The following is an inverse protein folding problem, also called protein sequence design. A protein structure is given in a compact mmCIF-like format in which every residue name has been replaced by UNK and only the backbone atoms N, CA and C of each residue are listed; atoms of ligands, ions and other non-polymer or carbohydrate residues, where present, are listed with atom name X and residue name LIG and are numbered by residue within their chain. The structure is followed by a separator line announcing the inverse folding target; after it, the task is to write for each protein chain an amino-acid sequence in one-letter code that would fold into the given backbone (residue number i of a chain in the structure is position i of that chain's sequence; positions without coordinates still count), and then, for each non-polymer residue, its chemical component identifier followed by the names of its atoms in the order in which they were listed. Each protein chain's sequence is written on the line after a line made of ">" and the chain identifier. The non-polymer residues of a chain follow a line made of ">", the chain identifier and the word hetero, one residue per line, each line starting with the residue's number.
data_IF_316571285107
#
_entry.id   IF_316571285107
#
_cell.length_a   1.000
_cell.length_b   1.000
_cell.length_c   1.000
_cell.angle_alpha   90.00
_cell.angle_beta   90.00
_cell.angle_gamma   90.00
#
_symmetry.space_group_name_H-M   'P 1'
#
loop_
_entity.id
_entity.type
_entity.pdbx_description
1 polymer ?
#
# COMPACT_ATOMS: atom_id res chain seq x y z
N UNK A 1 -22.26 -5.91 18.43
CA UNK A 1 -22.29 -7.20 17.98
C UNK A 1 -21.58 -7.22 16.86
N UNK A 2 -20.57 -7.95 16.38
CA UNK A 2 -19.78 -7.76 15.03
C UNK A 2 -20.24 -8.50 14.04
N UNK A 3 -20.34 -7.56 13.26
CA UNK A 3 -20.64 -8.78 11.61
C UNK A 3 -19.35 -8.58 10.70
N UNK A 4 -19.15 -9.81 10.71
CA UNK A 4 -18.06 -10.07 9.94
C UNK A 4 -18.35 -10.98 9.03
N UNK A 5 -17.28 -10.95 7.51
CA UNK A 5 -17.88 -11.50 6.42
C UNK A 5 -16.52 -12.05 5.67
N UNK A 6 -16.81 -13.07 5.12
CA UNK A 6 -15.81 -13.94 4.68
C UNK A 6 -15.77 -14.35 3.03
N UNK A 7 -14.98 -13.32 2.56
CA UNK A 7 -14.82 -13.77 1.03
C UNK A 7 -14.19 -15.04 0.78
N UNK A 8 -14.70 -16.26 0.33
CA UNK A 8 -13.98 -16.81 0.23
C UNK A 8 -14.49 -18.10 -1.15
N UNK A 9 -14.22 -19.20 -1.65
CA UNK A 9 -14.09 -20.27 -2.93
C UNK A 9 -14.06 -21.29 -2.23
N UNK A 10 -15.05 -22.67 -2.91
CA UNK A 10 -14.62 -23.75 -3.21
C UNK A 10 -13.73 -24.35 -4.09
N UNK A 11 -13.33 -25.57 -3.86
CA UNK A 11 -12.20 -26.12 -4.98
C UNK A 11 -13.22 -25.66 -6.87
N UNK A 12 -14.11 -25.51 -6.98
CA UNK A 12 -14.42 -25.31 -8.09
C UNK A 12 -15.91 -24.16 -8.40
N UNK A 13 -16.23 -23.30 -7.42
CA UNK A 13 -16.50 -22.32 -7.10
C UNK A 13 -16.01 -21.00 -7.43
N UNK A 14 -16.93 -19.92 -7.57
CA UNK A 14 -16.11 -18.63 -7.46
C UNK A 14 -16.34 -17.58 -6.22
N UNK A 15 -15.34 -17.50 -6.57
CA UNK A 15 -15.51 -16.02 -4.61
C UNK A 15 -16.99 -15.68 -4.65
N UNK A 16 -17.25 -15.88 -3.36
CA UNK A 16 -18.66 -15.59 -2.39
C UNK A 16 -18.21 -14.65 -1.17
N UNK A 17 -18.90 -13.66 -1.14
CA UNK A 17 -18.64 -13.32 0.49
C UNK A 17 -19.77 -13.67 1.30
N UNK A 18 -19.59 -14.23 2.48
CA UNK A 18 -20.45 -14.90 3.09
C UNK A 18 -20.37 -14.48 4.58
N UNK A 19 -21.70 -14.04 5.29
CA UNK A 19 -21.57 -13.71 7.02
C UNK A 19 -21.70 -14.79 7.50
N UNK A 20 -20.09 -14.54 8.27
CA UNK A 20 -19.50 -15.34 9.13
C UNK A 20 -21.25 -15.60 10.38
N UNK A 21 -21.94 -15.38 10.70
CA UNK A 21 -22.97 -15.41 11.70
C UNK A 21 -24.21 -16.72 11.10
N UNK A 22 -24.42 -15.95 9.78
CA UNK A 22 -25.51 -16.89 8.98
C UNK A 22 -24.34 -17.64 7.49
N UNK A 23 -23.89 -18.47 8.40
CA UNK A 23 -22.38 -19.39 7.50
C UNK A 23 -22.62 -19.52 6.27
N UNK A 24 -24.01 -19.91 5.32
CA UNK A 24 -24.09 -20.28 4.35
C UNK A 24 -24.98 -19.52 3.68
N UNK A 25 -25.18 -18.33 3.99
CA UNK A 25 -25.69 -17.07 3.25
C UNK A 25 -24.54 -15.89 2.40
N UNK A 26 -25.39 -16.54 1.14
CA UNK A 26 -24.51 -15.27 0.52
C UNK A 26 -24.62 -13.85 0.57
N UNK A 27 -23.98 -13.48 1.02
CA UNK A 27 -24.23 -11.64 1.20
C UNK A 27 -23.40 -10.66 0.82
N UNK A 28 -23.09 -9.47 0.45
CA UNK A 28 -22.41 -8.65 -0.28
C UNK A 28 -22.04 -8.17 0.79
N UNK A 29 -21.08 -7.52 1.57
CA UNK A 29 -20.87 -6.65 2.75
C UNK A 29 -21.43 -5.04 1.82
N UNK A 30 -21.73 -4.74 2.43
CA UNK A 30 -22.16 -2.79 2.27
C UNK A 30 -20.92 -2.11 3.39
N UNK A 31 -20.44 -1.67 2.60
CA UNK A 31 -18.81 -1.16 2.43
C UNK A 31 -18.97 0.43 2.04
N UNK A 32 -18.53 1.73 2.83
CA UNK A 32 -17.88 2.88 2.38
C UNK A 32 -17.16 3.09 0.83
N UNK A 33 -17.59 3.61 -0.09
CA UNK A 33 -16.84 4.11 -1.42
C UNK A 33 -15.61 3.83 -1.25
N UNK A 34 -14.99 4.48 -0.55
CA UNK A 34 -13.46 4.56 -0.18
C UNK A 34 -12.94 2.99 0.29
N UNK A 35 -13.84 2.43 1.14
CA UNK A 35 -12.99 1.26 1.57
C UNK A 35 -13.15 0.59 0.12
N UNK A 36 -14.17 -0.03 -0.68
CA UNK A 36 -14.35 -0.83 -1.67
C UNK A 36 -13.09 0.02 -2.82
N UNK A 37 -13.09 0.93 -2.59
CA UNK A 37 -11.72 1.56 -3.67
C UNK A 37 -10.38 1.05 -3.93
N UNK A 38 -10.52 0.74 -2.23
CA UNK A 38 -8.85 0.92 -1.78
C UNK A 38 -8.79 -0.77 -1.24
N UNK A 39 -9.53 -1.13 -1.22
CA UNK A 39 -9.56 -2.85 -0.56
C UNK A 39 -9.82 -3.83 -2.33
N UNK A 40 -8.07 -4.02 -2.61
CA UNK A 40 -8.27 -4.79 -3.46
C UNK A 40 -8.55 -5.97 -3.25
N UNK A 41 -9.19 -7.23 -3.82
CA UNK A 41 -9.25 -8.34 -3.38
C UNK A 41 -8.26 -9.26 -4.23
N UNK A 42 -7.78 -8.70 -5.21
CA UNK A 42 -6.58 -9.61 -5.69
C UNK A 42 -5.47 -9.66 -5.60
N UNK A 43 -5.00 -8.27 -4.39
CA UNK A 43 -3.70 -8.01 -4.04
C UNK A 43 -3.83 -7.61 -2.38
N UNK A 44 -3.03 -8.48 -1.98
CA UNK A 44 -2.66 -8.45 -0.34
C UNK A 44 -2.98 -6.85 0.37
N UNK A 45 -4.27 -6.30 1.13
CA UNK A 45 -4.23 -5.19 1.00
C UNK A 45 -4.67 -5.41 3.32
N UNK A 46 -4.94 -4.19 3.79
CA UNK A 46 -5.54 -3.98 5.34
C UNK A 46 -5.92 -2.55 4.79
N UNK A 47 -6.85 -2.26 5.34
CA UNK A 47 -7.87 -0.94 5.28
C UNK A 47 -9.26 -0.59 6.58
N UNK A 48 -8.30 0.08 7.35
CA UNK A 48 -9.18 0.36 8.40
C UNK A 48 -9.83 1.68 8.33
N UNK A 49 -10.89 1.62 8.10
CA UNK A 49 -12.22 2.93 8.19
C UNK A 49 -12.68 3.41 9.23
N UNK A 50 -13.15 4.56 10.33
CA UNK A 50 -13.97 4.87 10.81
C UNK A 50 -14.95 5.43 10.57
N UNK A 51 -16.45 4.88 10.46
CA UNK A 51 -17.58 5.53 10.01
C UNK A 51 -18.25 6.08 11.46
N UNK A 52 -18.38 7.17 11.42
CA UNK A 52 -19.23 7.31 12.62
C UNK A 52 -18.86 7.12 14.23
N UNK A 53 -19.69 5.62 14.52
CA UNK A 53 -19.61 4.63 15.56
C UNK A 53 -18.90 3.32 15.19
N UNK A 54 -18.56 3.69 13.88
CA UNK A 54 -18.77 1.70 13.63
C UNK A 54 -16.89 2.08 12.90
N UNK A 55 -15.85 0.74 13.41
CA UNK A 55 -14.67 0.93 13.07
C UNK A 55 -14.64 -0.30 11.70
N UNK A 56 -14.43 -0.36 10.09
CA UNK A 56 -14.68 -1.08 9.17
C UNK A 56 -12.75 -1.62 9.08
N UNK A 57 -12.39 -2.74 9.19
CA UNK A 57 -11.42 -3.28 9.22
C UNK A 57 -11.79 -4.32 7.61
N UNK A 58 -11.03 -4.32 6.61
CA UNK A 58 -10.51 -5.07 5.35
C UNK A 58 -9.51 -5.26 4.99
N UNK A 59 -9.29 -7.12 4.97
CA UNK A 59 -8.14 -7.24 5.05
C UNK A 59 -8.20 -8.34 3.77
N UNK A 60 -7.46 -7.85 2.64
CA UNK A 60 -7.51 -9.28 1.03
C UNK A 60 -6.86 -10.21 0.92
N UNK A 61 -6.92 -10.64 0.33
CA UNK A 61 -6.08 -11.88 -0.30
C UNK A 61 -5.03 -12.65 0.37
N UNK A 62 -5.85 -13.13 1.63
CA UNK A 62 -5.10 -13.89 3.25
C UNK A 62 -4.52 -15.14 2.38
N UNK A 63 -3.52 -15.93 2.58
CA UNK A 63 -3.01 -17.12 1.90
C UNK A 63 -4.36 -18.06 2.77
N UNK A 64 -4.68 -19.27 2.51
CA UNK A 64 -5.81 -19.79 2.67
C UNK A 64 -5.41 -21.59 2.87
N UNK A 65 -4.12 -21.78 2.42
CA UNK A 65 -3.56 -23.28 2.19
C UNK A 65 -4.28 -24.23 1.21
N UNK A 66 -5.14 -23.54 0.91
CA UNK A 66 -5.98 -24.19 -0.15
C UNK A 66 -5.60 -23.87 -1.93
N UNK A 67 -5.98 -25.14 -2.55
CA UNK A 67 -5.90 -24.94 -4.07
C UNK A 67 -7.27 -25.17 -4.77
N UNK A 68 -7.65 -24.50 -5.97
CA UNK A 68 -8.78 -24.82 -7.02
C UNK A 68 -8.52 -25.84 -7.75
N UNK A 69 -9.27 -26.56 -8.11
CA UNK A 69 -8.91 -27.49 -9.59
C UNK A 69 -8.50 -27.13 -10.56
N UNK A 70 -7.98 -25.65 -10.91
CA UNK A 70 -7.06 -25.39 -11.53
C UNK A 70 -5.42 -25.13 -11.26
N UNK A 71 -5.31 -25.48 -9.85
CA UNK A 71 -4.18 -25.38 -9.15
C UNK A 71 -3.93 -23.85 -8.87
N UNK A 72 -4.72 -23.63 -8.73
CA UNK A 72 -4.06 -21.65 -8.23
C UNK A 72 -4.89 -21.33 -6.87
N UNK A 73 -3.76 -20.74 -6.27
CA UNK A 73 -3.94 -20.98 -4.33
C UNK A 73 -5.14 -20.07 -4.45
N UNK A 74 -5.82 -20.87 -3.22
CA UNK A 74 -7.19 -19.79 -2.95
C UNK A 74 -7.11 -19.01 -1.86
N UNK A 75 -7.23 -17.74 -1.97
CA UNK A 75 -7.12 -16.40 -0.69
C UNK A 75 -8.50 -16.05 -0.27
N UNK A 76 -8.32 -15.93 1.04
CA UNK A 76 -9.66 -15.71 1.68
C UNK A 76 -9.42 -14.01 2.03
N UNK A 77 -10.77 -13.44 2.15
CA UNK A 77 -10.73 -11.52 2.48
C UNK A 77 -11.67 -12.04 3.50
N UNK A 78 -11.23 -11.08 4.24
CA UNK A 78 -12.02 -10.93 5.75
C UNK A 78 -12.33 -9.33 5.86
N UNK A 79 -13.42 -8.64 5.83
CA UNK A 79 -14.26 -7.88 6.78
C UNK A 79 -14.81 -8.11 8.19
N UNK A 80 -14.23 -7.26 8.92
CA UNK A 80 -14.92 -7.34 10.07
C UNK A 80 -15.47 -5.66 10.91
N UNK A 81 -16.69 -5.25 11.47
CA UNK A 81 -16.96 -4.54 11.27
C UNK A 81 -18.10 -4.21 12.72
N UNK A 82 -17.28 -3.37 13.58
CA UNK A 82 -17.39 -3.19 15.08
C UNK A 82 -18.07 -2.13 15.27
N UNK A 83 -18.39 -1.91 16.64
CA UNK A 83 -18.79 -0.73 17.66
C UNK A 83 -17.05 -0.01 17.41
N UNK A 84 -17.23 1.15 18.02
CA UNK A 84 -15.32 1.93 18.07
C UNK A 84 -15.10 1.40 19.69
N UNK A 85 -16.33 0.93 20.38
CA UNK A 85 -15.66 0.45 21.44
C UNK A 85 -15.11 -0.55 21.82
N UNK A 86 -14.85 -1.50 20.57
CA UNK A 86 -14.61 -3.19 19.95
C UNK A 86 -13.01 -2.39 19.42
N UNK A 87 -12.51 -1.42 19.91
CA UNK A 87 -11.01 -0.76 19.10
C UNK A 87 -10.15 -1.93 18.84
N UNK A 88 -9.84 -1.95 20.66
CA UNK A 88 -8.82 -2.88 21.20
C UNK A 88 -8.48 -4.57 20.75
N UNK A 89 -9.77 -5.08 20.22
CA UNK A 89 -9.98 -6.07 19.17
C UNK A 89 -9.19 -5.55 17.86
N UNK A 90 -9.79 -4.46 16.95
CA UNK A 90 -9.83 -4.40 15.83
C UNK A 90 -8.24 -3.92 15.89
N UNK A 91 -7.70 -3.29 16.81
CA UNK A 91 -6.08 -3.07 16.92
C UNK A 91 -5.48 -4.41 17.05
N UNK A 92 -5.87 -5.51 17.56
CA UNK A 92 -5.21 -6.83 18.43
C UNK A 92 -5.39 -7.29 16.82
N UNK A 93 -6.20 -7.64 15.56
CA UNK A 93 -6.26 -8.03 14.24
C UNK A 93 -5.00 -7.34 13.71
N UNK A 94 -4.82 -6.63 13.52
CA UNK A 94 -3.70 -5.23 13.29
C UNK A 94 -2.69 -5.75 13.27
N UNK A 95 -2.61 -5.83 14.67
CA UNK A 95 -1.36 -6.08 15.17
C UNK A 95 -0.96 -7.43 15.07
N UNK A 96 -1.60 -8.51 14.75
CA UNK A 96 -1.54 -9.77 14.72
C UNK A 96 -1.37 -9.95 12.97
N UNK A 97 -1.71 -9.22 12.20
CA UNK A 97 -1.48 -9.14 10.96
C UNK A 97 0.00 -8.77 10.48
N UNK A 98 0.55 -7.58 11.19
CA UNK A 98 1.85 -7.13 11.02
C UNK A 98 2.64 -7.80 11.54
N UNK A 99 2.48 -8.72 12.74
CA UNK A 99 3.24 -9.20 13.57
C UNK A 99 3.91 -11.07 13.15
N UNK A 100 2.44 -11.69 12.56
CA UNK A 100 2.42 -13.34 12.66
C UNK A 100 1.27 -13.56 11.85
N UNK A 101 1.48 -12.65 10.68
CA UNK A 101 0.24 -12.69 9.71
C UNK A 101 0.21 -14.38 9.18
N UNK A 102 1.07 -15.53 8.82
CA UNK A 102 0.78 -16.99 8.88
C UNK A 102 -0.41 -17.14 9.55
N UNK A 103 0.21 -17.19 11.21
CA UNK A 103 -1.21 -17.45 12.23
C UNK A 103 -2.56 -16.90 11.89
N UNK A 104 -2.91 -15.81 11.53
CA UNK A 104 -4.12 -14.92 11.67
C UNK A 104 -4.45 -15.70 10.24
N UNK A 105 -3.64 -15.93 8.82
CA UNK A 105 -3.80 -16.97 7.80
C UNK A 105 -4.66 -17.91 7.87
N UNK A 106 -4.07 -18.93 9.06
CA UNK A 106 -4.10 -20.42 9.36
C UNK A 106 -5.77 -20.17 10.01
N UNK A 107 -6.08 -19.31 11.05
CA UNK A 107 -6.54 -19.45 11.94
C UNK A 107 -7.91 -18.79 11.26
N UNK A 108 -7.99 -18.04 10.19
CA UNK A 108 -8.99 -17.49 8.88
C UNK A 108 -9.17 -19.24 8.34
N UNK A 109 -8.50 -19.58 7.72
CA UNK A 109 -8.82 -21.08 7.09
C UNK A 109 -9.41 -22.17 7.73
N UNK A 110 -8.73 -22.46 9.36
CA UNK A 110 -9.08 -23.59 10.07
C UNK A 110 -10.74 -23.56 10.64
N UNK A 111 -11.48 -21.94 10.24
CA UNK A 111 -12.67 -21.41 10.29
C UNK A 111 -13.62 -21.85 9.34
N UNK A 112 -13.05 -22.17 8.27
CA UNK A 112 -13.89 -22.41 6.93
C UNK A 112 -13.65 -23.89 6.42
N UNK A 113 -14.89 -24.68 6.66
CA UNK A 113 -15.17 -25.94 6.23
C UNK A 113 -15.42 -25.94 5.11
N UNK A 114 -14.88 -26.95 3.87
CA UNK A 114 -15.57 -27.50 2.72
C UNK A 114 -16.62 -28.77 2.91
N UNK A 115 -17.39 -28.85 3.09
CA UNK A 115 -18.11 -30.16 2.73
C UNK A 115 -19.13 -30.32 3.28
N UNK A 116 -20.74 -30.19 2.28
CA UNK A 116 -20.73 -30.24 0.37
C UNK A 116 -20.81 -28.53 -0.22
N UNK A 117 -21.48 -27.79 1.51
CA UNK A 117 -21.21 -26.28 1.46
C UNK A 117 -19.90 -25.45 1.95
N UNK A 118 -19.69 -24.07 1.49
CA UNK A 118 -19.04 -23.55 2.52
C UNK A 118 -19.50 -23.17 3.79
N UNK A 119 -19.06 -23.97 4.92
CA UNK A 119 -19.11 -23.25 6.66
C UNK A 119 -17.98 -22.43 6.94
N UNK A 120 -18.90 -21.66 7.77
CA UNK A 120 -17.57 -20.74 8.87
C UNK A 120 -17.98 -20.88 10.26
N UNK A 121 -17.18 -21.33 10.85
CA UNK A 121 -17.49 -21.19 12.07
C UNK A 121 -17.04 -20.37 12.79
N UNK A 122 -18.26 -19.27 12.95
CA UNK A 122 -18.09 -18.16 13.83
C UNK A 122 -17.47 -17.81 14.94
N UNK A 123 -17.32 -18.81 15.77
CA UNK A 123 -16.77 -18.65 17.16
C UNK A 123 -15.47 -18.56 16.99
N UNK A 124 -14.68 -19.60 15.88
CA UNK A 124 -13.35 -19.61 15.72
C UNK A 124 -12.91 -18.32 15.42
N UNK A 125 -13.92 -17.88 14.29
CA UNK A 125 -13.55 -16.41 13.92
C UNK A 125 -13.54 -15.28 14.65
N UNK A 126 -14.57 -14.99 15.45
CA UNK A 126 -14.89 -14.28 16.43
C UNK A 126 -13.47 -14.23 17.83
N UNK A 127 -13.37 -15.26 18.02
CA UNK A 127 -11.88 -15.25 18.77
C UNK A 127 -10.75 -14.97 18.50
N UNK A 128 -10.41 -14.39 17.28
CA UNK A 128 -9.56 -13.78 16.38
C UNK A 128 -9.22 -12.45 17.28
N UNK A 129 -8.37 -12.09 17.22
CA UNK A 129 -7.66 -10.77 18.12
C UNK A 129 -8.37 -10.40 19.34
N UNK A 130 -9.06 -11.83 20.67
CA UNK A 130 -9.14 -11.87 21.92
C UNK A 130 -8.01 -11.90 22.48
N UNK A 131 -6.81 -10.68 22.34
CA UNK A 131 -5.66 -10.33 23.05
C UNK A 131 -5.86 -9.35 23.07
N UNK A 132 -5.65 -8.96 25.03
CA UNK A 132 -5.64 -7.49 25.25
C UNK A 132 -4.39 -6.75 25.02
N UNK A 133 -4.37 -6.00 24.02
CA UNK A 133 -3.34 -4.72 24.02
C UNK A 133 -3.59 -3.84 24.48
N UNK A 134 -3.26 -3.39 25.04
CA UNK A 134 -2.43 -2.20 26.13
C UNK A 134 -3.13 -0.84 25.72
N UNK A 135 -3.64 0.41 25.88
CA UNK A 135 -4.08 1.22 25.33
C UNK A 135 -3.78 2.60 26.12
N UNK A 136 -3.00 3.48 25.53
CA UNK A 136 -2.94 4.52 26.06
C UNK A 136 -3.47 5.64 25.13
N UNK A 137 -4.03 6.54 25.74
CA UNK A 137 -4.53 7.92 25.07
C UNK A 137 -3.67 8.18 23.93
N UNK A 138 -4.12 8.25 22.60
CA UNK A 138 -3.43 9.02 21.92
C UNK A 138 -3.33 10.45 21.94
N UNK A 139 -1.94 11.24 22.07
CA UNK A 139 -1.57 12.27 22.40
C UNK A 139 -1.69 13.17 20.51
N UNK A 140 -1.76 14.72 20.90
CA UNK A 140 -2.13 15.65 19.54
C UNK A 140 -0.96 15.22 18.78
N UNK A 141 0.75 14.77 19.22
CA UNK A 141 1.75 15.05 18.22
C UNK A 141 1.40 13.37 17.59
N UNK A 142 0.60 12.35 17.75
CA UNK A 142 0.44 11.02 17.27
C UNK A 142 -0.96 11.36 16.31
N UNK A 143 -1.49 12.50 16.69
CA UNK A 143 -2.45 13.03 15.29
C UNK A 143 -2.18 13.30 14.08
N UNK A 144 -0.73 13.23 13.76
CA UNK A 144 -0.45 13.54 12.38
C UNK A 144 -0.70 12.77 11.33
N UNK A 145 -0.91 13.19 10.12
CA UNK A 145 -1.43 11.49 8.81
C UNK A 145 0.21 11.80 8.15
N UNK A 146 0.54 10.41 8.40
CA UNK A 146 1.65 10.34 7.17
C UNK A 146 1.35 9.08 6.47
N UNK A 147 2.28 9.04 5.62
CA UNK A 147 2.57 7.66 4.55
C UNK A 147 3.96 7.67 4.11
N UNK A 148 4.42 6.18 4.31
CA UNK A 148 5.77 5.93 4.31
C UNK A 148 5.90 4.14 3.40
N UNK A 149 7.05 3.90 3.35
CA UNK A 149 7.56 2.75 2.74
C UNK A 149 7.29 1.34 3.77
N UNK A 150 6.87 0.39 3.28
CA UNK A 150 5.79 -0.37 4.21
C UNK A 150 7.25 -1.40 5.11
N UNK A 151 8.40 -1.68 4.38
CA UNK A 151 9.31 -2.39 4.62
C UNK A 151 10.01 -1.44 5.38
N UNK A 152 10.45 -0.41 5.36
CA UNK A 152 10.86 0.79 6.47
C UNK A 152 10.36 0.83 8.11
N UNK A 153 8.92 1.23 7.91
CA UNK A 153 8.08 1.77 8.67
C UNK A 153 7.00 1.00 9.47
N UNK A 154 7.35 -0.69 9.35
CA UNK A 154 5.93 -1.29 9.77
C UNK A 154 6.49 -1.80 11.41
N UNK A 155 7.96 -1.45 11.69
CA UNK A 155 8.14 -1.70 13.45
C UNK A 155 7.44 -0.35 13.78
N UNK A 156 7.39 0.82 13.36
CA UNK A 156 6.70 1.95 14.17
C UNK A 156 5.60 2.08 14.09
N UNK A 157 4.95 1.70 12.78
CA UNK A 157 3.46 1.19 12.67
C UNK A 157 2.95 0.06 14.30
N UNK A 158 3.56 -0.66 14.00
CA UNK A 158 3.38 -2.25 15.62
C UNK A 158 3.35 -1.36 16.61
N UNK A 159 4.30 -0.64 16.58
CA UNK A 159 4.72 -0.02 17.85
C UNK A 159 3.08 0.90 18.47
N UNK A 160 3.23 1.82 17.23
CA UNK A 160 2.31 2.94 17.60
C UNK A 160 0.33 1.84 17.61
N UNK A 161 0.23 1.07 17.19
CA UNK A 161 -0.76 -0.04 17.20
C UNK A 161 -1.14 -0.87 18.53
N UNK A 162 0.15 -1.55 19.08
CA UNK A 162 0.13 -1.89 20.12
C UNK A 162 0.01 -0.67 21.18
N UNK A 163 0.55 0.50 21.44
CA UNK A 163 0.47 1.47 22.24
C UNK A 163 -0.21 2.29 22.28
N UNK A 164 -1.00 2.73 21.22
CA UNK A 164 -2.23 3.81 21.49
C UNK A 164 -3.49 3.96 20.82
N UNK A 165 -4.60 4.30 21.47
CA UNK A 165 -5.90 4.19 20.85
C UNK A 165 -5.81 5.07 19.32
N UNK A 166 -7.17 4.71 18.61
CA UNK A 166 -6.76 5.29 17.32
C UNK A 166 -7.45 6.48 17.44
N UNK A 167 -7.08 6.86 16.01
CA UNK A 167 -7.82 8.22 15.88
C UNK A 167 -9.36 8.09 16.12
N UNK A 168 -10.16 9.47 16.73
CA UNK A 168 -11.43 8.91 16.93
C UNK A 168 -12.37 9.90 15.66
N UNK A 169 -11.64 10.34 14.71
CA UNK A 169 -12.05 11.46 13.55
C UNK A 169 -12.99 10.47 12.48
N UNK A 170 -13.74 10.38 11.82
CA UNK A 170 -14.29 9.39 11.11
C UNK A 170 -13.20 10.07 9.54
N UNK A 171 -12.95 8.39 9.13
CA UNK A 171 -12.02 8.28 8.03
C UNK A 171 -10.97 7.37 8.01
N UNK A 172 -10.11 7.36 7.34
CA UNK A 172 -9.11 5.89 6.92
C UNK A 172 -8.05 6.12 7.76
N UNK A 173 -8.15 5.27 8.85
CA UNK A 173 -6.99 5.23 9.69
C UNK A 173 -5.91 4.53 9.25
N UNK A 174 -5.69 3.37 8.52
CA UNK A 174 -4.58 2.71 8.65
C UNK A 174 -5.02 1.98 6.93
N UNK A 175 -3.78 2.37 6.37
CA UNK A 175 -3.89 1.38 5.05
C UNK A 175 -2.61 1.05 4.50
N UNK A 176 -2.86 -0.17 4.24
CA UNK A 176 -1.56 -0.92 3.65
C UNK A 176 -1.68 -1.81 2.54
N UNK A 177 -0.54 -1.55 1.69
CA UNK A 177 -0.67 -2.63 0.60
C UNK A 177 0.45 -2.60 -0.56
N UNK A 178 0.69 -3.49 -1.01
CA UNK A 178 1.80 -3.26 -1.79
C UNK A 178 1.78 -2.73 -3.40
N UNK A 179 0.59 -2.72 -3.89
CA UNK A 179 -0.21 -2.41 -5.47
C UNK A 179 -0.67 -0.96 -5.41
N UNK A 180 -1.00 -0.26 -4.93
CA UNK A 180 -1.21 0.87 -5.07
C UNK A 180 -0.35 2.22 -4.54
N UNK A 181 -0.07 3.51 -5.46
CA UNK A 181 1.07 4.58 -5.90
C UNK A 181 0.74 5.39 -4.62
N UNK A 182 1.82 5.68 -4.41
CA UNK A 182 1.78 7.45 -3.47
C UNK A 182 0.91 7.94 -3.54
N UNK A 183 0.59 8.81 -5.10
CA UNK A 183 -0.86 9.21 -4.93
C UNK A 183 -2.06 9.07 -4.40
N UNK A 184 -2.55 7.48 -4.49
CA UNK A 184 -3.13 7.06 -4.27
C UNK A 184 -3.70 7.19 -2.14
N UNK A 185 -2.52 7.08 -1.82
CA UNK A 185 -1.92 7.22 -0.94
C UNK A 185 -2.52 8.60 0.18
N UNK A 186 -1.80 9.95 -1.09
CA UNK A 186 -2.14 10.80 -1.19
C UNK A 186 -3.43 11.40 -0.80
N UNK A 187 -3.82 10.57 -1.57
CA UNK A 187 -5.49 11.34 -2.48
C UNK A 187 -6.38 11.17 -1.07
N UNK A 188 -6.02 9.44 -0.25
CA UNK A 188 -6.70 8.50 0.59
C UNK A 188 -6.42 9.06 2.04
N UNK A 189 -5.41 9.98 2.28
CA UNK A 189 -5.53 10.48 3.38
C UNK A 189 -5.51 9.45 4.78
N UNK A 190 -4.68 8.28 4.30
CA UNK A 190 -4.81 7.48 5.85
C UNK A 190 -4.09 8.24 7.15
N UNK A 191 -4.38 7.81 8.30
CA UNK A 191 -3.56 8.50 9.68
C UNK A 191 -2.23 8.08 9.50
N UNK A 192 -2.31 6.35 8.63
CA UNK A 192 -1.33 5.57 8.94
C UNK A 192 -1.76 4.90 7.25
N UNK A 193 -0.73 5.12 6.84
CA UNK A 193 -0.19 4.45 5.14
C UNK A 193 1.47 3.78 4.26
N UNK A 194 1.16 2.87 4.40
CA UNK A 194 2.26 1.67 4.39
C UNK A 194 2.04 1.49 2.91
N UNK A 195 3.45 1.54 2.09
CA UNK A 195 3.25 0.80 0.57
C UNK A 195 4.73 0.46 0.07
N UNK A 196 5.08 -0.99 -0.32
CA UNK A 196 6.82 -0.76 -1.17
C UNK A 196 6.54 0.28 -2.24
N UNK A 197 5.90 0.41 -2.96
CA UNK A 197 5.68 1.72 -3.67
C UNK A 197 6.27 2.89 -3.44
N UNK A 198 6.26 3.26 -2.40
CA UNK A 198 6.55 4.80 -1.70
C UNK A 198 7.84 4.75 -1.47
N UNK A 199 8.76 5.17 -2.55
CA UNK A 199 10.52 5.56 -2.36
C UNK A 199 10.67 6.45 -1.22
N UNK A 200 10.00 6.85 -0.33
CA UNK A 200 10.62 8.07 0.88
C UNK A 200 11.60 7.41 1.23
N UNK A 201 12.51 8.28 1.89
CA UNK A 201 13.35 7.98 2.95
C UNK A 201 12.96 8.17 4.23
N UNK A 202 12.09 9.18 4.33
CA UNK A 202 11.08 9.81 5.43
C UNK A 202 10.11 9.36 5.62
N UNK A 203 8.73 9.68 6.79
CA UNK A 203 7.91 9.72 6.57
C UNK A 203 7.46 10.87 5.84
N UNK A 204 6.22 10.68 5.09
CA UNK A 204 5.41 11.68 4.13
C UNK A 204 4.42 12.60 5.11
N UNK A 205 4.85 13.69 5.29
CA UNK A 205 3.67 14.17 6.55
C UNK A 205 1.90 14.91 5.38
N UNK A 206 1.11 14.46 5.71
CA UNK A 206 -0.17 15.16 4.88
C UNK A 206 -0.45 15.83 5.42
N UNK A 207 -0.91 16.68 4.84
CA UNK A 207 -1.61 18.37 5.70
C UNK A 207 -2.63 17.74 5.90
N UNK A 208 -3.34 18.36 6.97
CA UNK A 208 -5.29 17.87 7.67
C UNK A 208 -5.49 19.42 7.05
N UNK A 209 -6.37 19.66 5.95
CA UNK A 209 -6.90 20.72 5.45
C UNK A 209 -7.93 21.34 6.82
N UNK A 210 -8.09 20.15 7.60
CA UNK A 210 -9.26 20.83 9.23
C UNK A 210 -8.56 21.49 9.58
N UNK A 211 -7.80 22.29 9.63
CA UNK A 211 -6.79 23.14 10.67
C UNK A 211 -6.90 24.71 10.17
N UNK A 212 -8.05 25.33 10.23
CA UNK A 212 -7.82 26.87 9.79
C UNK A 212 -6.52 27.16 11.15
N UNK A 213 -5.52 28.09 10.31
CA UNK A 213 -4.52 28.63 10.60
C UNK A 213 -5.14 29.37 12.28
N UNK A 214 -4.59 28.47 13.36
CA UNK A 214 -4.82 29.62 14.42
C UNK A 214 -3.08 30.35 14.06
N UNK A 215 -3.98 31.71 13.78
CA UNK A 215 -2.53 32.59 13.58
C UNK A 215 -2.24 33.16 14.78
N UNK A 216 -1.53 32.83 15.81
CA UNK A 216 -0.88 32.96 16.52
C UNK A 216 0.44 34.17 16.31
N UNK A 217 -0.33 35.58 16.43
CA UNK A 217 -0.10 36.35 16.21
C UNK A 217 0.86 37.21 17.76
N UNK A 218 2.62 36.34 17.97
CA UNK A 218 2.98 37.00 18.94
C UNK A 218 3.57 38.37 18.75
N UNK A 219 3.02 39.32 18.63
CA UNK A 219 3.43 40.19 18.86
C UNK A 219 4.99 40.48 19.49
N UNK A 220 5.86 40.63 19.22
CA UNK A 220 7.17 41.03 20.43
C UNK A 220 7.49 42.52 20.71
N UNK A 221 6.56 42.84 21.50
CA UNK A 221 6.57 44.46 21.61
C UNK A 221 8.33 44.93 22.38
N UNK A 222 8.83 45.75 21.79
CA UNK A 222 10.05 46.21 22.84
C UNK A 222 9.35 46.73 24.10
N UNK A 223 10.53 45.93 25.19
CA UNK A 223 10.83 46.65 26.57
C UNK A 223 11.84 46.76 26.58
N UNK A 224 12.02 48.38 26.65
CA UNK A 224 13.39 49.27 27.23
C UNK A 224 12.70 48.97 28.66
N UNK A 225 13.62 48.50 29.44
CA UNK A 225 14.37 48.17 31.14
C UNK A 225 15.49 49.29 31.34
N UNK A 226 14.63 50.60 31.87
CA UNK A 226 15.89 51.27 32.95
C UNK A 226 15.71 50.69 33.96
N UNK A 227 17.09 50.84 34.66
CA UNK A 227 17.15 50.86 36.26
C UNK A 227 18.23 52.06 36.40
N UNK A 228 17.98 52.96 37.17
CA UNK A 228 18.68 53.99 38.02
C UNK A 228 19.17 53.42 39.08
N UNK A 229 19.74 53.34 40.16
CA UNK A 229 20.98 54.86 40.25
C UNK A 229 22.04 54.89 41.67
N UNK A 230 22.85 55.69 41.69
CA UNK A 230 23.64 56.18 42.60
C UNK A 230 25.14 55.47 42.93
N UNK A 231 26.13 55.79 42.93
CA UNK A 231 26.04 57.72 43.46
C UNK A 231 28.19 57.17 44.13
N UNK A 232 28.54 58.64 43.55
CA UNK A 232 29.74 58.91 44.40
C UNK A 232 30.63 58.01 44.69
N UNK A 233 32.05 58.29 44.49
CA UNK A 233 33.09 60.00 44.67
C UNK A 233 34.32 60.38 43.57
N UNK A 234 34.92 60.71 43.73
CA UNK A 234 36.67 61.36 43.08
C UNK A 234 37.47 60.49 43.35
N UNK A 235 38.22 60.53 42.34
CA UNK A 235 39.86 60.92 42.92
C UNK A 235 40.70 60.73 41.34
N UNK A 236 41.60 61.74 40.96
CA UNK A 236 42.83 61.97 40.44
C UNK A 236 43.50 61.00 40.18
N UNK A 237 44.40 59.99 39.37
CA UNK A 237 45.61 60.33 39.00
C UNK A 237 46.07 59.40 37.70
N UNK A 238 47.54 60.51 37.22
CA UNK A 238 48.12 59.59 36.18
C UNK A 238 48.29 58.93 35.33
N UNK A 239 49.36 59.88 34.65
CA UNK A 239 49.63 59.07 33.40
C UNK A 239 50.47 57.65 33.44
N UNK A 240 50.07 56.93 32.22
CA UNK A 240 51.62 55.90 32.08
C UNK A 240 50.83 54.77 31.57
N UNK A 241 50.52 54.99 30.19
CA UNK A 241 51.16 53.05 29.71
C UNK A 241 50.49 53.13 27.96
N UNK A 242 51.31 54.04 27.40
CA UNK A 242 50.71 53.70 26.20
C UNK A 242 51.16 52.14 24.68
N UNK A 243 51.87 51.23 25.41
CA UNK A 243 52.29 50.00 25.06
C UNK A 243 51.73 48.67 25.28
N UNK A 244 50.43 48.88 25.89
CA UNK A 244 49.37 47.72 26.50
C UNK A 244 47.69 47.45 25.35
N UNK A 245 47.67 48.87 24.86
CA UNK A 245 46.66 49.01 23.61
C UNK A 245 47.04 48.02 22.37
N UNK A 246 47.75 48.11 21.64
CA UNK A 246 48.55 47.49 20.37
C UNK A 246 48.90 46.11 20.95
N UNK A 247 49.61 45.67 21.65
CA UNK A 247 49.24 43.95 22.16
C UNK A 247 48.21 43.18 21.86
N UNK A 248 47.14 44.14 22.65
CA UNK A 248 45.55 43.39 22.56
C UNK A 248 45.17 43.67 21.09
N UNK A 249 45.21 44.53 20.31
CA UNK A 249 44.76 44.53 19.20
C UNK A 249 45.22 43.22 18.00
N UNK A 250 46.26 42.77 18.43
CA UNK A 250 47.24 41.78 17.72
C UNK A 250 46.86 40.75 18.05
N UNK A 251 46.67 40.46 19.43
CA UNK A 251 45.69 38.92 19.87
C UNK A 251 44.79 39.07 19.15
N UNK A 252 43.73 40.28 19.24
CA UNK A 252 41.89 39.72 18.38
C UNK A 252 42.80 40.04 16.88
N UNK A 253 43.59 40.58 16.39
CA UNK A 253 43.41 40.51 14.86
C UNK A 253 43.84 38.82 14.43
N UNK A 254 45.08 37.91 15.38
CA UNK A 254 45.14 36.54 15.55
C UNK A 254 44.14 36.29 15.99
N UNK A 255 43.12 35.98 15.93
CA UNK A 255 42.23 35.08 17.09
C UNK A 255 41.14 34.92 15.56
N UNK A 256 41.02 36.60 15.07
CA UNK A 256 40.11 36.47 13.49
C UNK A 256 40.23 36.21 12.54
N UNK A 257 42.09 36.18 12.48
CA UNK A 257 42.84 35.22 11.30
C UNK A 257 42.81 33.80 11.39
N UNK A 258 42.84 33.49 12.77
CA UNK A 258 42.55 32.18 12.64
C UNK A 258 41.04 30.65 12.61
N UNK A 259 40.03 32.15 13.06
CA UNK A 259 39.09 31.69 12.76
C UNK A 259 38.46 31.48 11.45
N UNK A 260 39.23 32.56 10.31
CA UNK A 260 38.41 32.71 9.26
C UNK A 260 39.74 31.69 8.75
N UNK A 261 40.15 30.82 8.93
CA UNK A 261 41.24 30.18 8.12
C UNK A 261 40.84 28.74 8.94
N UNK A 262 40.07 28.39 9.90
CA UNK A 262 39.15 27.37 10.07
C UNK A 262 37.74 27.36 9.03
N UNK A 263 37.85 28.39 9.03
CA UNK A 263 36.33 28.69 8.25
C UNK A 263 36.52 28.09 6.96
N UNK A 264 37.62 28.58 6.33
CA UNK A 264 37.77 28.40 5.04
C UNK A 264 38.21 27.08 4.46
N UNK A 265 39.07 26.44 5.83
CA UNK A 265 39.47 25.02 5.34
C UNK A 265 37.91 24.31 5.77
N UNK A 266 36.86 24.07 6.48
CA UNK A 266 35.65 23.77 6.47
C UNK A 266 34.84 23.78 5.36
N UNK A 267 35.12 25.11 4.91
CA UNK A 267 34.48 25.83 3.40
C UNK A 267 35.24 24.18 2.23
N UNK A 268 36.56 24.08 2.36
CA UNK A 268 37.24 23.42 1.36
C UNK A 268 36.68 21.80 1.28
N UNK A 269 36.44 21.64 2.68
CA UNK A 269 36.20 20.31 3.46
C UNK A 269 34.88 19.98 2.37
N UNK A 270 33.74 20.60 2.93
CA UNK A 270 32.66 20.75 2.10
C UNK A 270 32.74 20.55 0.82
N UNK A 271 33.42 21.09 -0.02
CA UNK A 271 33.32 21.11 -1.41
C UNK A 271 33.68 20.05 -1.87
N UNK A 272 34.81 19.24 -1.52
CA UNK A 272 35.53 18.51 -1.90
C UNK A 272 34.39 17.17 -1.39
N UNK A 273 33.69 17.25 -0.18
CA UNK A 273 32.49 16.02 -0.47
C UNK A 273 31.71 16.12 -1.36
N UNK A 274 30.59 17.58 -1.42
CA UNK A 274 29.65 17.75 -2.90
C UNK A 274 30.68 17.26 -3.90
N UNK A 275 32.21 17.47 -4.49
CA UNK A 275 32.72 16.60 -5.49
C UNK A 275 32.39 14.93 -5.41
N UNK A 276 32.54 14.52 -4.70
CA UNK A 276 32.37 13.18 -4.78
C UNK A 276 30.76 12.46 -4.71
N UNK A 277 29.73 13.61 -4.17
CA UNK A 277 28.44 13.25 -4.44
C UNK A 277 27.81 14.03 -5.86
N UNK A 278 28.61 14.64 -6.64
CA UNK A 278 28.21 14.96 -7.67
C UNK A 278 28.92 13.62 -9.05
N UNK A 279 29.97 13.18 -8.56
CA UNK A 279 30.62 12.15 -9.27
C UNK A 279 29.67 10.57 -8.95
N UNK A 280 29.52 10.38 -7.72
CA UNK A 280 28.48 9.24 -7.59
C UNK A 280 27.27 9.70 -8.33
N UNK A 281 26.63 10.42 -8.74
CA UNK A 281 25.30 11.19 -9.23
C UNK A 281 25.62 10.55 -11.08
N UNK A 282 26.68 11.33 -11.16
CA UNK A 282 27.08 10.94 -12.43
C UNK A 282 27.09 9.71 -13.38
N UNK A 283 27.55 9.15 -12.05
CA UNK A 283 27.62 7.07 -12.32
C UNK A 283 26.52 6.78 -12.24
N UNK A 284 25.66 6.98 -11.32
CA UNK A 284 23.99 6.57 -11.33
C UNK A 284 23.62 7.02 -12.37
N UNK A 285 23.57 8.47 -13.08
CA UNK A 285 22.88 9.01 -14.36
C UNK A 285 23.37 7.46 -15.35
N UNK A 286 24.52 7.44 -15.56
CA UNK A 286 25.01 6.03 -16.75
C UNK A 286 24.40 5.43 -16.26
N UNK A 287 24.44 4.78 -15.53
CA UNK A 287 23.53 3.46 -15.00
C UNK A 287 22.15 3.48 -15.37
N UNK A 288 21.64 4.97 -15.17
CA UNK A 288 20.22 4.74 -15.75
C UNK A 288 20.08 4.95 -17.16
N UNK A 289 20.70 5.89 -17.60
CA UNK A 289 20.60 5.96 -19.09
C UNK A 289 21.05 4.30 -19.44
N UNK A 290 22.10 3.76 -19.29
CA UNK A 290 22.34 2.38 -19.97
C UNK A 290 21.04 0.98 -19.60
N UNK A 291 20.39 1.71 -18.38
CA UNK A 291 19.21 0.96 -17.96
C UNK A 291 17.98 0.87 -19.09
N UNK A 292 17.76 2.34 -19.52
CA UNK A 292 16.56 2.54 -20.39
C UNK A 292 17.01 1.88 -21.28
N UNK A 293 18.57 2.11 -22.24
CA UNK A 293 17.98 1.85 -23.60
C UNK A 293 18.05 -0.36 -23.52
N UNK A 294 18.80 -0.78 -22.60
CA UNK A 294 18.06 -2.07 -22.20
C UNK A 294 16.48 -2.54 -22.45
N UNK A 295 16.16 -1.75 -21.30
CA UNK A 295 14.57 -1.67 -21.33
C UNK A 295 13.90 -1.14 -22.83
N UNK A 296 14.37 -0.03 -23.53
CA UNK A 296 13.98 -0.03 -24.90
C UNK A 296 13.95 -1.21 -25.64
N UNK A 297 15.17 -1.14 -25.80
CA UNK A 297 15.86 -3.03 -26.73
C UNK A 297 14.47 -4.38 -26.16
N UNK A 298 14.13 -4.45 -25.16
CA UNK A 298 13.57 -6.07 -24.95
C UNK A 298 12.20 -5.13 -25.20
N UNK A 299 11.30 -3.97 -24.85
CA UNK A 299 10.09 -3.88 -25.19
C UNK A 299 10.33 -3.93 -26.87
N UNK A 300 10.98 -3.18 -27.80
CA UNK A 300 11.22 -3.57 -28.80
C UNK A 300 10.86 -4.83 -29.60
N UNK A 301 11.93 -5.53 -29.07
CA UNK A 301 11.96 -7.47 -29.21
C UNK A 301 10.52 -7.81 -28.72
N UNK A 302 10.25 -7.65 -27.47
CA UNK A 302 8.69 -8.19 -27.03
C UNK A 302 7.54 -7.81 -28.23
N UNK A 303 7.21 -6.30 -28.75
CA UNK A 303 6.69 -6.07 -29.65
C UNK A 303 6.54 -6.88 -31.03
N UNK A 304 8.14 -7.47 -31.57
CA UNK A 304 8.10 -8.22 -33.02
C UNK A 304 7.66 -9.36 -32.73
N UNK A 305 8.19 -9.65 -31.33
CA UNK A 305 7.66 -11.47 -30.68
C UNK A 305 5.89 -11.20 -31.06
N UNK A 306 5.24 -10.49 -30.10
CA UNK A 306 3.61 -10.71 -30.31
C UNK A 306 3.82 -10.51 -31.85
N UNK A 307 3.66 -9.29 -32.53
CA UNK A 307 3.55 -9.37 -33.78
C UNK A 307 3.35 -10.50 -34.96
N UNK A 308 5.25 -11.24 -34.47
CA UNK A 308 4.98 -12.67 -35.23
C UNK A 308 4.10 -14.07 -34.52
N UNK A 309 4.06 -13.55 -33.72
CA UNK A 309 3.16 -14.70 -32.82
C UNK A 309 1.64 -14.50 -33.61
N UNK A 310 1.09 -13.35 -33.51
CA UNK A 310 -0.27 -13.27 -34.17
C UNK A 310 0.00 -13.70 -35.47
N UNK A 311 0.68 -13.36 -36.44
CA UNK A 311 0.16 -13.55 -37.61
C UNK A 311 0.82 -15.01 -38.24
N UNK A 312 1.38 -15.34 -37.38
CA UNK A 312 1.81 -17.23 -37.25
C UNK A 312 0.29 -17.39 -36.54
N UNK A 313 -0.26 -17.22 -35.34
CA UNK A 313 -1.87 -17.68 -35.27
C UNK A 313 -2.77 -17.44 -36.09
N UNK A 314 -3.01 -16.50 -36.88
CA UNK A 314 -4.18 -16.29 -37.70
C UNK A 314 -3.44 -17.02 -39.38
N UNK A 315 -2.79 -16.95 -39.61
CA UNK A 315 -2.62 -18.03 -40.40
C UNK A 315 -2.59 -19.65 -40.11
N UNK A 316 -2.39 -20.15 -38.85
CA UNK A 316 -2.91 -21.23 -38.50
C UNK A 316 -4.24 -21.82 -38.73
N UNK A 317 -5.01 -20.62 -38.37
CA UNK A 317 -6.65 -20.30 -37.79
C UNK A 317 -7.34 -20.45 -39.14
N UNK A 318 -6.97 -19.72 -39.80
CA UNK A 318 -7.17 -19.28 -41.48
C UNK A 318 -7.25 -20.49 -42.09
N UNK A 319 -6.30 -21.86 -42.13
CA UNK A 319 -5.85 -22.47 -42.68
C UNK A 319 -6.45 -23.54 -41.91
N UNK A 320 -6.82 -23.53 -40.48
CA UNK A 320 -7.82 -24.14 -39.41
C UNK A 320 -9.06 -24.13 -39.87
N UNK A 321 -9.69 -23.39 -40.44
CA UNK A 321 -11.45 -23.03 -40.65
C UNK A 321 -11.56 -22.67 -42.33
N UNK A 322 -10.65 -22.86 -43.15
CA UNK A 322 -10.63 -23.25 -44.63
C UNK A 322 -10.84 -24.79 -44.54
N UNK A 323 -9.99 -26.00 -43.59
CA UNK A 323 -10.02 -27.61 -43.75
C UNK A 323 -11.09 -27.89 -43.04
N UNK A 324 -11.73 -27.02 -42.33
CA UNK A 324 -13.01 -27.48 -41.27
C UNK A 324 -14.09 -27.37 -42.39
N UNK A 325 -14.15 -25.72 -43.55
CA UNK A 325 -15.50 -25.83 -44.30
C UNK A 325 -14.97 -27.10 -45.24
N UNK A 326 -13.85 -27.79 -45.90
CA UNK A 326 -13.68 -29.03 -46.76
C UNK A 326 -14.41 -29.91 -46.17
N UNK A 327 -14.08 -30.11 -44.89
CA UNK A 327 -14.97 -31.68 -44.70
C UNK A 327 -16.43 -31.56 -44.24
N UNK A 328 -16.95 -30.47 -44.08
CA UNK A 328 -18.26 -29.89 -44.03
C UNK A 328 -18.71 -30.36 -44.72
N UNK A 329 -18.03 -29.81 -46.15
CA UNK A 329 -18.52 -30.00 -47.96
C UNK A 329 -18.48 -31.32 -48.11
N UNK A 330 -17.63 -32.25 -47.70
CA UNK A 330 -17.40 -33.76 -48.10
C UNK A 330 -18.28 -34.42 -47.31
N UNK A 331 -18.73 -34.19 -45.93
CA UNK A 331 -19.54 -34.60 -45.29
C UNK A 331 -21.20 -34.33 -45.84
N UNK A 332 -21.53 -33.47 -46.33
CA UNK A 332 -22.89 -32.90 -46.89
C UNK A 332 -22.97 -33.56 -48.33
N UNK A 333 -21.66 -33.87 -49.24
CA UNK A 333 -22.12 -34.11 -50.38
C UNK A 333 -22.32 -36.07 -50.06
N UNK A 334 -21.48 -36.64 -49.11
CA UNK A 334 -21.94 -38.03 -48.90
C UNK A 334 -23.04 -38.31 -48.32
N UNK A 335 -23.61 -37.28 -47.67
CA UNK A 335 -24.97 -37.45 -47.13
C UNK A 335 -25.69 -37.46 -48.13
N UNK A 336 -25.78 -36.42 -49.15
CA UNK A 336 -26.71 -36.15 -50.05
C UNK A 336 -26.43 -37.26 -51.07
N UNK A 337 -25.72 -37.99 -51.15
CA UNK A 337 -25.60 -39.42 -51.80
C UNK A 337 -26.32 -40.71 -51.64
N UNK A 338 -25.58 -40.40 -50.09
CA UNK A 338 -26.82 -41.51 -49.50
C UNK A 338 -28.12 -41.98 -49.74
N UNK A 339 -28.55 -40.48 -49.44
CA UNK A 339 -30.11 -40.14 -49.33
C UNK A 339 -30.80 -40.33 -51.18
N UNK A 340 -29.93 -40.05 -51.67
CA UNK A 340 -30.30 -40.03 -53.23
C UNK A 340 -30.24 -41.97 -53.84
N UNK A 341 -29.56 -42.67 -52.90
CA UNK A 341 -29.55 -44.00 -52.98
C UNK A 341 -30.71 -44.58 -52.08
N UNK A 342 -31.18 -44.18 -50.93
CA UNK A 342 -32.22 -44.73 -50.04
C UNK A 342 -33.82 -44.26 -50.93
N UNK A 343 -33.60 -43.40 -51.65
CA UNK A 343 -34.85 -42.44 -52.05
C UNK A 343 -35.10 -43.53 -53.45
N UNK A 344 -33.92 -44.11 -54.57
CA UNK A 344 -33.89 -44.62 -55.35
C UNK A 344 -34.68 -45.85 -54.76
N UNK A 345 -33.81 -46.66 -53.63
CA UNK A 345 -34.32 -48.07 -53.04
C UNK A 345 -35.81 -47.96 -53.22
N UNK A 346 -36.34 -47.12 -52.33
CA UNK A 346 -37.70 -46.89 -51.76
C UNK A 346 -38.58 -47.18 -53.15
N UNK A 347 -37.76 -46.14 -54.22
CA UNK A 347 -38.87 -45.84 -55.71
C UNK A 347 -39.05 -47.92 -55.82
N UNK A 348 -38.30 -48.06 -56.15
CA UNK A 348 -37.90 -49.48 -56.74
C UNK A 348 -38.54 -50.16 -56.20
N UNK A 349 -38.59 -50.73 -54.79
CA UNK A 349 -39.21 -51.20 -53.46
C UNK A 349 -40.87 -51.30 -53.90
N UNK A 350 -41.50 -49.98 -54.02
CA UNK A 350 -42.62 -49.42 -54.14
C UNK A 350 -42.90 -49.73 -55.61
N UNK A 351 -42.21 -50.42 -56.59
CA UNK A 351 -42.72 -50.56 -57.99
C UNK A 351 -42.85 -52.21 -58.01
N UNK A 352 -42.30 -52.70 -57.01
CA UNK A 352 -42.37 -54.08 -57.08
C UNK A 352 -43.55 -54.55 -56.42
N UNK A 353 -44.52 -53.81 -55.52
CA UNK A 353 -45.45 -54.10 -54.79
C UNK A 353 -46.75 -53.74 -55.93
N UNK A 354 -46.59 -52.99 -56.51
CA UNK A 354 -47.65 -52.94 -57.67
C UNK A 354 -47.76 -53.63 -58.59
#
# INVERSE_FOLDING_TARGET
>A
MSKIFIETRGTSEVYNWFDALESNKKQLPQLPELVKKLADTEFESLVLYRESRQLILAITALKSGRIDNRTRPIRNSLIWIDDNDEEAKIRAIIYEYLTAKDGLEKDIADAITETPEIKIDYQKIESIGNNNLESNALNSARLIYKIGNLDKYKQELIDEIKSCSLPKEKGLLVFITNSKSQKTFEEAKPWRGLSNNISSEGWIILENKNKKPVVNEKKTKKQTSQISTKSFTDSEKSLTKSNKTERTLLNIFSIILVLLLVSNAFLLYKINELEKKINQIENLQSVIDKSKTDVEKLTTNLENDIVTAKDKFEKAFMEAQKQFNDDIFKATSKYETEMAKVQQRLSDSIERIN
#
